data_IF_186530753004
#
_entry.id   IF_186530753004
#
_cell.length_a   1.000
_cell.length_b   1.000
_cell.length_c   1.000
_cell.angle_alpha   90.00
_cell.angle_beta   90.00
_cell.angle_gamma   90.00
#
_symmetry.space_group_name_H-M   'P 1'
#
loop_
_entity.id
_entity.type
_entity.pdbx_description
1 polymer ?
#
# COMPACT_ATOMS: atom_id res chain seq x y z
N UNK A 1 3.49 3.55 -21.01
CA UNK A 1 3.78 4.67 -20.78
C UNK A 1 2.65 4.82 -19.61
N UNK A 2 3.04 5.46 -18.41
CA UNK A 2 3.12 5.34 -16.95
C UNK A 2 1.51 6.25 -17.31
N UNK A 3 0.35 5.59 -16.04
CA UNK A 3 -0.47 5.94 -16.38
C UNK A 3 -1.31 7.00 -15.71
N UNK A 4 -0.19 7.91 -15.23
CA UNK A 4 -0.44 9.43 -14.59
C UNK A 4 -1.75 9.82 -14.10
N UNK A 5 -2.58 8.88 -13.24
CA UNK A 5 -4.14 9.43 -13.31
C UNK A 5 -4.19 10.56 -11.91
N UNK A 6 -5.40 11.59 -12.15
CA UNK A 6 -5.35 12.38 -11.41
C UNK A 6 -5.89 11.65 -9.65
N UNK A 7 -5.95 12.68 -8.91
CA UNK A 7 -6.53 11.70 -7.44
C UNK A 7 -7.33 11.47 -7.68
N UNK A 8 -8.14 12.27 -7.79
CA UNK A 8 -10.09 12.52 -8.47
C UNK A 8 -10.66 11.34 -8.84
N UNK A 9 -9.66 10.73 -9.61
CA UNK A 9 -9.75 9.72 -10.54
C UNK A 9 -9.61 8.10 -9.91
N UNK A 10 -8.88 7.88 -8.95
CA UNK A 10 -8.59 7.11 -8.46
C UNK A 10 -8.90 6.49 -7.51
N UNK A 11 -9.38 5.00 -8.08
CA UNK A 11 -9.77 3.55 -6.89
C UNK A 11 -9.16 2.50 -6.77
N UNK A 12 -8.30 3.35 -5.51
CA UNK A 12 -7.42 2.21 -5.08
C UNK A 12 -7.56 0.61 -3.95
N UNK A 13 -7.03 -0.35 -4.11
CA UNK A 13 -6.89 -1.37 -3.97
C UNK A 13 -5.80 -2.08 -3.13
N UNK A 14 -5.45 -1.83 -1.75
CA UNK A 14 -4.61 -2.33 -0.87
C UNK A 14 -4.62 -3.71 -0.93
N UNK A 15 -3.28 -3.98 -0.93
CA UNK A 15 -3.45 -5.78 -0.87
C UNK A 15 -1.65 -5.90 -0.30
N UNK A 16 -1.58 -7.54 0.19
CA UNK A 16 -0.85 -7.93 0.87
C UNK A 16 -0.70 -9.04 -0.14
N UNK A 17 1.12 -9.19 -0.84
CA UNK A 17 1.44 -9.94 -2.38
C UNK A 17 0.81 -11.13 -2.09
N UNK A 18 1.21 -11.55 -0.86
CA UNK A 18 1.12 -13.08 -0.19
C UNK A 18 -0.41 -13.70 0.07
N UNK A 19 -0.88 -12.75 0.85
CA UNK A 19 -2.01 -12.61 1.93
C UNK A 19 -3.11 -12.96 0.53
N UNK A 20 -3.44 -11.96 -0.68
CA UNK A 20 -4.00 -12.08 -1.70
C UNK A 20 -4.14 -13.09 -2.32
N UNK A 21 -3.54 -14.38 -2.77
CA UNK A 21 -3.56 -15.24 -3.23
C UNK A 21 -3.31 -16.81 -2.53
N UNK A 22 -2.60 -16.65 -1.60
CA UNK A 22 -2.33 -17.53 -1.23
C UNK A 22 -3.04 -18.93 -0.93
N UNK A 23 -4.51 -18.37 -0.72
CA UNK A 23 -5.45 -19.09 -0.03
C UNK A 23 -5.65 -20.29 -1.86
N UNK A 24 -6.02 -21.26 -1.89
CA UNK A 24 -7.09 -22.22 -2.84
C UNK A 24 -8.27 -21.44 -3.43
N UNK A 25 -8.74 -20.67 -2.83
CA UNK A 25 -9.71 -20.16 -3.83
C UNK A 25 -9.51 -18.71 -4.49
N UNK A 26 -8.07 -18.57 -4.53
CA UNK A 26 -7.48 -17.60 -5.43
C UNK A 26 -7.66 -18.18 -7.22
N UNK A 27 -7.55 -19.50 -6.77
CA UNK A 27 -7.71 -19.71 -8.12
C UNK A 27 -6.37 -19.97 -9.30
N UNK A 28 -5.47 -18.98 -8.60
CA UNK A 28 -4.20 -18.70 -9.70
C UNK A 28 -2.76 -19.97 -9.39
N UNK A 29 -2.42 -19.76 -10.23
CA UNK A 29 -1.13 -21.05 -10.58
C UNK A 29 -0.14 -20.31 -9.38
N UNK A 30 0.21 -19.05 -9.24
CA UNK A 30 1.30 -18.64 -8.75
C UNK A 30 1.10 -18.50 -7.58
N UNK A 31 0.60 -19.29 -6.39
CA UNK A 31 -0.09 -18.53 -5.09
C UNK A 31 0.98 -17.70 -4.10
N UNK A 32 0.24 -16.43 -3.92
CA UNK A 32 0.98 -15.91 -2.59
C UNK A 32 2.68 -15.25 -3.43
N UNK A 33 2.14 -15.08 -4.80
CA UNK A 33 3.46 -14.78 -5.49
C UNK A 33 3.49 -12.91 -6.65
N UNK A 34 4.30 -12.32 -7.08
CA UNK A 34 3.58 -11.34 -7.90
C UNK A 34 3.56 -11.77 -8.87
N UNK A 35 4.10 -13.02 -9.52
CA UNK A 35 2.90 -13.36 -10.28
C UNK A 35 1.30 -13.68 -10.13
N UNK A 36 1.12 -14.62 -9.24
CA UNK A 36 -0.43 -14.63 -8.94
C UNK A 36 -1.05 -13.29 -8.80
N UNK A 37 -0.56 -12.00 -8.19
CA UNK A 37 -1.00 -10.98 -8.43
C UNK A 37 -1.39 -10.70 -9.95
N UNK A 38 -0.60 -11.06 -10.56
CA UNK A 38 -0.74 -10.15 -12.12
C UNK A 38 -1.93 -11.29 -13.02
N UNK A 39 -2.02 -12.84 -12.33
CA UNK A 39 -3.03 -13.43 -12.74
C UNK A 39 -4.16 -12.98 -12.24
N UNK A 40 -4.56 -12.21 -11.29
CA UNK A 40 -5.83 -11.43 -10.71
C UNK A 40 -5.89 -10.23 -11.63
N UNK A 41 -5.32 -9.53 -12.22
CA UNK A 41 -5.88 -8.65 -13.11
C UNK A 41 -6.42 -8.07 -13.83
N UNK A 42 -7.44 -8.95 -14.30
CA UNK A 42 -8.97 -9.25 -14.95
C UNK A 42 -9.61 -9.03 -14.13
N UNK A 43 -9.63 -9.30 -12.81
CA UNK A 43 -10.48 -9.42 -11.85
C UNK A 43 -10.44 -7.94 -11.09
N UNK A 44 -9.44 -7.41 -10.81
CA UNK A 44 -9.00 -5.80 -10.65
C UNK A 44 -9.36 -4.77 -11.50
N UNK A 45 -9.78 -5.46 -12.71
CA UNK A 45 -9.97 -4.42 -13.79
C UNK A 45 -11.52 -4.48 -14.22
N UNK A 46 -12.37 -5.90 -13.32
CA UNK A 46 -13.69 -5.72 -13.32
C UNK A 46 -14.09 -5.20 -12.29
N UNK A 47 -13.45 -5.03 -11.21
CA UNK A 47 -13.79 -4.06 -10.13
C UNK A 47 -13.32 -2.72 -9.82
N UNK A 48 -13.15 -2.14 -11.02
CA UNK A 48 -12.82 -0.54 -11.76
C UNK A 48 -11.73 -0.17 -11.07
N UNK A 49 -10.56 -0.99 -10.18
CA UNK A 49 -9.96 -0.86 -9.65
C UNK A 49 -8.36 -0.35 -10.82
N UNK A 50 -7.82 1.26 -10.54
CA UNK A 50 -6.77 1.98 -11.33
C UNK A 50 -5.52 1.75 -10.74
N UNK A 51 -5.54 1.47 -9.35
CA UNK A 51 -4.35 1.52 -8.57
C UNK A 51 -4.02 0.52 -7.51
N UNK A 52 -3.30 -0.14 -7.58
CA UNK A 52 -2.60 -1.01 -6.71
C UNK A 52 -1.96 -0.30 -5.07
N UNK A 53 -2.05 -0.93 -4.07
CA UNK A 53 -1.01 -0.37 -2.91
C UNK A 53 -0.66 -1.74 -2.73
N UNK A 54 0.78 -1.44 -2.29
CA UNK A 54 1.25 -3.17 -2.44
C UNK A 54 1.94 -2.94 -0.78
N UNK A 55 1.13 -3.55 -0.13
CA UNK A 55 2.04 -3.73 1.48
C UNK A 55 3.44 -4.00 1.52
N UNK A 56 4.45 -3.96 2.05
CA UNK A 56 5.63 -3.84 2.05
C UNK A 56 6.30 -5.36 1.40
N UNK A 57 7.15 -5.31 0.61
CA UNK A 57 7.30 -5.71 -0.69
C UNK A 57 8.88 -6.10 -1.15
N UNK A 58 9.67 -5.60 0.19
CA UNK A 58 11.21 -5.41 0.01
C UNK A 58 11.30 -6.71 0.84
N UNK A 59 12.90 -7.20 0.83
CA UNK A 59 13.20 -8.38 1.67
C UNK A 59 12.85 -8.25 3.31
N UNK A 60 12.86 -8.63 4.07
CA UNK A 60 12.43 -8.90 5.37
C UNK A 60 12.52 -10.44 5.95
N UNK A 61 13.19 -10.25 7.35
CA UNK A 61 13.17 -11.29 7.80
C UNK A 61 11.85 -11.97 8.61
N UNK A 62 11.34 -13.39 8.00
CA UNK A 62 10.25 -13.53 8.18
C UNK A 62 10.27 -14.31 9.98
N UNK A 63 11.29 -14.77 10.06
CA UNK A 63 11.80 -15.81 11.19
C UNK A 63 12.36 -15.37 12.47
N UNK A 64 11.42 -13.99 12.70
CA UNK A 64 11.89 -13.63 14.08
C UNK A 64 11.30 -14.48 15.32
N UNK A 65 11.42 -14.14 16.18
CA UNK A 65 10.96 -14.42 17.84
C UNK A 65 9.41 -15.05 17.36
N UNK A 66 8.63 -13.72 16.70
CA UNK A 66 7.34 -13.80 16.40
C UNK A 66 7.41 -13.79 14.61
N UNK A 67 6.59 -14.48 14.24
CA UNK A 67 6.63 -14.53 12.65
C UNK A 67 6.27 -12.67 12.01
N UNK A 68 7.13 -12.35 11.44
CA UNK A 68 6.71 -10.97 10.73
C UNK A 68 5.94 -11.22 9.44
N UNK A 69 4.90 -11.00 9.28
CA UNK A 69 3.83 -11.42 8.43
C UNK A 69 3.70 -10.57 7.40
N UNK A 70 3.91 -8.99 7.96
CA UNK A 70 3.55 -7.84 6.94
C UNK A 70 5.03 -7.27 6.47
N UNK A 71 6.01 -7.44 7.17
CA UNK A 71 7.10 -6.95 6.74
C UNK A 71 7.71 -5.87 7.50
N UNK A 72 6.94 -5.25 8.21
CA UNK A 72 7.32 -4.36 9.05
C UNK A 72 8.33 -4.29 9.83
N UNK A 73 9.12 -2.69 10.58
CA UNK A 73 10.12 -3.44 10.89
C UNK A 73 11.72 -3.06 10.39
N UNK A 74 13.01 -4.16 10.70
CA UNK A 74 13.90 -3.73 10.02
C UNK A 74 14.17 -4.85 8.60
N UNK A 75 14.83 -4.68 7.61
CA UNK A 75 14.49 -5.28 6.08
C UNK A 75 15.18 -4.43 5.31
N UNK A 76 15.99 -5.07 4.18
CA UNK A 76 16.42 -5.05 2.94
C UNK A 76 16.07 -4.00 2.28
N UNK A 77 15.64 -2.76 1.80
CA UNK A 77 14.85 -2.15 1.38
C UNK A 77 15.39 -2.25 -0.66
N UNK A 78 16.29 -2.39 -0.61
CA UNK A 78 16.77 -2.12 -2.32
C UNK A 78 16.45 -3.71 -2.81
N UNK A 79 15.75 -4.41 -2.44
CA UNK A 79 15.58 -6.00 -3.09
C UNK A 79 14.40 -6.26 -2.87
N UNK A 80 13.64 -6.82 -3.49
CA UNK A 80 12.14 -7.55 -3.40
C UNK A 80 12.32 -8.55 -2.94
N UNK A 81 11.02 -8.93 -2.48
CA UNK A 81 10.87 -10.14 -1.13
C UNK A 81 11.02 -10.98 -2.32
N UNK A 82 12.21 -11.81 -1.60
CA UNK A 82 12.28 -13.53 -2.32
C UNK A 82 11.29 -14.53 -2.13
N UNK A 83 10.59 -14.64 -1.29
CA UNK A 83 9.57 -15.54 -1.23
C UNK A 83 8.27 -15.30 -1.67
N UNK A 84 8.24 -13.88 -2.26
CA UNK A 84 6.59 -13.44 -3.01
C UNK A 84 7.01 -13.82 -4.33
N UNK A 85 7.92 -14.53 -4.43
CA UNK A 85 8.29 -14.95 -6.13
C UNK A 85 8.20 -16.58 -6.33
N UNK A 86 8.06 -17.25 -7.44
CA UNK A 86 7.84 -18.42 -7.58
C UNK A 86 9.39 -18.61 -8.62
N UNK A 87 9.61 -17.47 -9.14
CA UNK A 87 11.44 -17.70 -9.90
C UNK A 87 12.41 -16.18 -9.30
N UNK A 88 12.95 -15.65 -10.33
CA UNK A 88 13.36 -14.65 -10.27
C UNK A 88 12.89 -13.40 -9.16
N UNK A 89 12.87 -13.01 -8.11
CA UNK A 89 11.87 -11.46 -7.83
C UNK A 89 11.92 -10.12 -8.21
N UNK A 90 13.21 -10.32 -8.99
CA UNK A 90 13.63 -8.69 -9.56
C UNK A 90 12.69 -8.99 -10.94
N UNK A 91 12.74 -10.04 -11.83
CA UNK A 91 11.86 -10.15 -12.91
C UNK A 91 10.31 -10.17 -12.56
N UNK A 92 9.93 -10.80 -11.99
CA UNK A 92 8.64 -10.73 -11.50
C UNK A 92 7.93 -9.49 -10.63
N UNK A 93 8.62 -9.03 -10.07
CA UNK A 93 8.28 -8.00 -9.23
C UNK A 93 8.29 -6.26 -10.80
N UNK A 94 8.99 -6.53 -11.71
CA UNK A 94 9.44 -5.51 -13.15
C UNK A 94 8.06 -6.24 -13.95
N UNK A 95 7.96 -7.46 -14.21
CA UNK A 95 6.86 -7.99 -14.99
C UNK A 95 5.25 -7.17 -14.35
N UNK A 96 4.92 -7.24 -12.64
CA UNK A 96 4.07 -7.05 -12.32
C UNK A 96 3.44 -5.62 -12.69
N UNK A 97 4.55 -4.45 -12.18
CA UNK A 97 4.52 -3.29 -12.46
C UNK A 97 3.92 -2.73 -14.02
N UNK A 98 4.42 -3.90 -15.27
CA UNK A 98 4.61 -4.19 -16.56
C UNK A 98 3.35 -4.11 -16.74
N UNK A 99 2.90 -4.99 -16.04
CA UNK A 99 1.62 -5.66 -16.77
C UNK A 99 0.57 -4.69 -15.79
N UNK A 100 0.61 -4.21 -15.00
CA UNK A 100 -0.31 -3.02 -14.46
C UNK A 100 -0.73 -1.78 -15.14
N UNK A 101 0.66 -1.27 -15.61
CA UNK A 101 0.95 -0.41 -16.30
C UNK A 101 0.38 -0.28 -17.63
N UNK A 102 -0.30 -1.72 -18.05
CA UNK A 102 -0.47 -2.60 -19.74
C UNK A 102 -1.54 -2.03 -19.50
N UNK A 103 -2.28 -2.26 -18.37
CA UNK A 103 -3.77 -2.06 -17.89
C UNK A 103 -4.35 -0.93 -17.14
N UNK A 104 -3.54 -0.03 -16.92
CA UNK A 104 -3.53 1.14 -17.13
C UNK A 104 -4.19 1.66 -15.47
N UNK A 105 -3.29 0.91 -14.67
CA UNK A 105 -2.83 0.36 -13.41
C UNK A 105 -1.97 0.97 -12.87
N UNK A 106 -1.91 1.63 -11.55
CA UNK A 106 -0.82 2.30 -10.96
C UNK A 106 -0.44 1.92 -9.99
N UNK A 107 1.02 1.45 -9.53
CA UNK A 107 1.32 1.05 -8.87
C UNK A 107 2.46 1.65 -7.42
N UNK A 108 1.83 1.73 -6.41
CA UNK A 108 2.26 2.39 -5.24
C UNK A 108 2.65 1.33 -3.85
N UNK A 109 4.19 1.67 -3.49
CA UNK A 109 4.79 0.75 -2.56
C UNK A 109 4.51 1.39 -1.16
N UNK A 110 4.52 0.56 -0.06
CA UNK A 110 4.49 1.41 1.24
C UNK A 110 5.80 0.72 1.67
N UNK A 111 6.29 1.70 1.76
CA UNK A 111 7.66 2.07 2.79
C UNK A 111 7.34 2.22 3.82
N UNK A 112 6.97 1.96 5.34
CA UNK A 112 7.47 2.31 6.41
C UNK A 112 8.74 2.21 7.16
N UNK A 113 9.39 2.87 6.82
CA UNK A 113 10.55 3.09 6.92
C UNK A 113 10.81 3.60 8.62
N UNK A 114 11.85 2.95 9.71
CA UNK A 114 11.55 3.01 10.84
C UNK A 114 12.83 3.95 11.12
N UNK A 115 12.11 4.83 12.71
CA UNK A 115 13.10 5.22 13.45
C UNK A 115 15.11 5.37 13.21
N UNK A 116 15.25 5.71 13.15
CA UNK A 116 16.96 6.17 12.89
C UNK A 116 17.51 5.54 11.51
N UNK A 117 16.33 5.64 10.41
CA UNK A 117 16.71 5.42 8.95
C UNK A 117 17.22 7.25 8.44
N UNK A 118 18.43 7.06 8.20
CA UNK A 118 18.64 8.42 7.58
C UNK A 118 17.83 8.71 6.33
N UNK A 119 17.91 10.33 6.10
CA UNK A 119 17.02 10.38 5.04
C UNK A 119 17.42 10.21 3.60
N UNK A 120 19.15 10.20 3.49
CA UNK A 120 19.56 9.68 2.36
C UNK A 120 19.17 8.64 2.08
N UNK A 121 19.42 7.60 3.16
CA UNK A 121 19.26 6.37 2.56
C UNK A 121 17.57 6.03 2.31
N UNK A 122 16.72 6.98 2.88
CA UNK A 122 15.23 7.05 2.61
C UNK A 122 15.18 7.22 0.52
N UNK A 123 15.53 8.74 0.14
CA UNK A 123 15.53 9.00 -0.44
C UNK A 123 16.62 8.03 -1.53
N UNK A 124 17.92 7.81 -1.46
CA UNK A 124 18.36 6.55 -2.21
C UNK A 124 17.60 5.34 -2.93
N UNK A 125 16.77 4.81 -1.45
CA UNK A 125 16.31 3.85 -1.59
C UNK A 125 14.61 3.76 -2.66
N UNK A 126 14.02 5.15 -2.48
CA UNK A 126 12.67 5.25 -2.95
C UNK A 126 13.35 5.68 -4.78
N UNK A 127 14.55 6.20 -4.68
CA UNK A 127 14.70 6.42 -6.13
C UNK A 127 15.04 5.37 -6.68
N UNK A 128 15.74 4.49 -6.35
CA UNK A 128 15.83 2.95 -6.57
C UNK A 128 14.85 2.74 -6.73
N UNK A 129 13.78 2.56 -6.32
CA UNK A 129 12.60 1.62 -6.31
C UNK A 129 11.49 2.57 -8.31
N UNK A 130 11.76 3.54 -8.14
CA UNK A 130 11.38 4.46 -9.13
C UNK A 130 12.42 3.99 -10.65
N UNK A 131 13.66 3.93 -9.96
CA UNK A 131 14.70 3.87 -11.42
C UNK A 131 14.37 2.26 -12.03
N UNK A 132 14.30 1.57 -10.87
CA UNK A 132 14.55 0.26 -11.40
C UNK A 132 13.32 -0.47 -11.92
N UNK A 133 11.84 -0.33 -10.71
CA UNK A 133 10.88 -1.36 -11.09
C UNK A 133 9.60 -0.11 -11.95
N UNK A 134 10.03 1.34 -11.59
CA UNK A 134 8.99 2.14 -12.83
C UNK A 134 7.87 2.35 -12.03
N UNK A 135 8.02 2.35 -10.41
CA UNK A 135 6.73 2.45 -9.24
C UNK A 135 6.18 3.85 -9.53
N UNK A 136 4.69 3.65 -9.50
CA UNK A 136 4.41 5.25 -9.20
C UNK A 136 4.49 6.47 -8.46
N UNK A 137 4.48 5.59 -6.89
CA UNK A 137 4.63 6.24 -6.30
C UNK A 137 5.29 5.26 -4.65
N UNK A 138 5.06 5.53 -3.31
CA UNK A 138 5.10 5.32 -2.18
C UNK A 138 4.13 6.17 -1.25
N UNK A 139 3.94 5.42 -0.22
CA UNK A 139 3.16 5.20 1.30
C UNK A 139 4.09 5.91 2.10
N UNK A 140 4.26 6.69 2.43
CA UNK A 140 5.78 6.91 3.98
C UNK A 140 5.00 7.49 4.99
N UNK A 141 5.73 7.30 6.06
CA UNK A 141 5.24 7.29 7.41
C UNK A 141 5.85 9.24 7.49
N UNK A 142 4.75 10.14 7.55
CA UNK A 142 5.23 11.27 7.77
C UNK A 142 6.35 11.85 8.46
N UNK A 143 6.25 11.25 9.74
CA UNK A 143 7.00 11.12 11.47
C UNK A 143 8.24 10.96 11.34
N UNK A 144 8.48 9.97 10.09
CA UNK A 144 10.09 9.53 9.79
C UNK A 144 10.26 10.25 8.58
N UNK A 145 9.91 10.56 7.86
CA UNK A 145 10.07 11.70 6.54
C UNK A 145 9.08 12.37 6.05
N UNK A 146 9.68 13.76 5.84
CA UNK A 146 8.87 14.68 5.11
C UNK A 146 8.46 14.64 3.42
N UNK A 147 7.19 14.07 3.36
CA UNK A 147 7.00 13.78 1.94
C UNK A 147 6.93 14.98 1.40
N UNK A 148 7.35 15.99 1.60
CA UNK A 148 7.46 17.36 0.56
C UNK A 148 8.70 17.97 0.52
N UNK A 149 9.89 17.60 1.53
CA UNK A 149 11.26 17.36 1.09
C UNK A 149 11.42 16.06 0.14
N UNK A 150 10.80 14.98 0.17
CA UNK A 150 11.17 13.48 -0.81
C UNK A 150 10.72 14.43 -2.07
N UNK A 151 9.21 15.19 -2.14
CA UNK A 151 8.84 15.28 -3.62
C UNK A 151 9.93 16.70 -4.41
N UNK A 152 10.63 16.96 -3.51
CA UNK A 152 11.52 18.26 -3.91
C UNK A 152 12.95 17.38 -4.89
N UNK A 153 12.63 15.97 -4.72
CA UNK A 153 13.58 15.46 -5.46
C UNK A 153 13.61 14.83 -7.51
N UNK A 154 14.50 15.08 -8.20
CA UNK A 154 14.26 15.32 -9.48
C UNK A 154 13.76 14.38 -10.07
N UNK A 155 14.03 12.72 -9.02
CA UNK A 155 13.81 11.72 -9.82
C UNK A 155 12.26 11.22 -8.83
N UNK A 156 12.00 12.04 -7.81
CA UNK A 156 10.60 11.75 -7.45
C UNK A 156 9.56 12.21 -7.55
N UNK A 157 9.76 13.86 -8.20
CA UNK A 157 9.03 14.58 -8.18
C UNK A 157 7.76 14.73 -9.31
N UNK A 158 8.02 13.19 -10.48
CA UNK A 158 6.89 13.05 -10.60
C UNK A 158 6.23 11.64 -9.79
N UNK A 159 6.64 11.10 -8.94
CA UNK A 159 6.01 10.24 -8.26
C UNK A 159 5.17 10.36 -7.25
N UNK A 160 3.86 9.80 -6.66
CA UNK A 160 3.06 10.03 -6.28
C UNK A 160 3.66 9.64 -4.80
N UNK A 161 3.70 10.83 -3.76
CA UNK A 161 4.22 10.71 -2.18
C UNK A 161 2.87 10.84 -1.23
N UNK A 162 2.45 9.61 -0.42
CA UNK A 162 1.51 9.66 -0.11
C UNK A 162 1.88 9.49 1.31
N UNK A 163 0.72 10.29 2.30
CA UNK A 163 1.11 9.70 3.63
C UNK A 163 0.22 8.68 4.00
N UNK A 164 0.75 7.69 5.19
CA UNK A 164 -0.26 6.88 5.89
C UNK A 164 -0.71 7.24 7.00
N UNK A 165 -2.17 7.92 7.05
CA UNK A 165 -2.87 8.34 8.16
C UNK A 165 -3.97 7.76 8.22
N UNK A 166 -4.37 7.47 9.77
CA UNK A 166 -5.83 6.52 9.72
C UNK A 166 -7.04 7.47 10.35
N UNK A 167 -6.71 8.73 10.24
CA UNK A 167 -7.62 9.72 10.51
C UNK A 167 -9.21 9.64 10.11
N UNK A 168 -8.89 9.90 8.96
CA UNK A 168 -10.78 9.54 8.29
C UNK A 168 -11.22 8.16 8.57
N UNK A 169 -10.34 7.22 8.37
CA UNK A 169 -10.89 5.90 9.42
C UNK A 169 -11.63 5.86 10.65
N UNK A 170 -10.67 6.18 11.61
CA UNK A 170 -11.28 6.15 12.90
C UNK A 170 -12.37 6.99 12.90
N UNK A 171 -12.89 8.05 12.29
CA UNK A 171 -13.67 9.10 12.22
C UNK A 171 -14.66 8.52 11.35
N UNK A 172 -14.54 8.18 10.69
CA UNK A 172 -15.73 7.23 9.55
C UNK A 172 -16.26 5.98 10.34
N UNK A 173 -15.13 5.71 10.69
CA UNK A 173 -15.78 4.17 11.77
C UNK A 173 -16.94 4.49 12.70
N UNK A 174 -16.19 5.44 13.68
CA UNK A 174 -17.34 5.69 14.67
C UNK A 174 -18.44 6.46 14.29
N UNK A 175 -18.51 7.51 13.07
CA UNK A 175 -19.56 7.42 12.99
C UNK A 175 -20.51 6.50 12.17
N UNK A 176 -20.14 5.31 11.36
CA UNK A 176 -21.07 4.53 11.00
C UNK A 176 -21.04 4.17 11.98
N UNK A 177 -20.73 3.58 13.10
CA UNK A 177 -20.94 2.73 14.62
C UNK A 177 -22.06 3.58 15.65
N UNK A 178 -22.34 4.72 14.97
CA UNK A 178 -23.51 5.12 15.78
C UNK A 178 -23.05 6.88 16.88
N UNK A 179 -22.05 6.65 17.12
CA UNK A 179 -21.24 7.43 17.96
C UNK A 179 -21.82 8.99 17.73
N UNK A 180 -22.16 9.45 19.29
CA UNK A 180 -23.04 11.00 19.39
C UNK A 180 -21.88 12.06 19.15
N UNK A 181 -22.12 12.85 18.34
CA UNK A 181 -21.40 14.46 18.25
C UNK A 181 -20.05 14.00 17.06
N UNK A 182 -20.45 13.12 16.43
CA UNK A 182 -19.60 12.85 15.05
C UNK A 182 -19.74 13.78 14.11
N UNK A 183 -20.39 14.52 14.15
CA UNK A 183 -21.15 15.26 12.49
C UNK A 183 -19.96 16.10 11.89
N UNK A 184 -19.39 17.34 12.81
CA UNK A 184 -18.50 18.10 12.81
C UNK A 184 -17.31 17.23 12.21
N UNK A 185 -16.61 16.04 13.12
CA UNK A 185 -15.00 15.31 12.71
C UNK A 185 -15.50 14.69 11.48
N UNK A 186 -16.39 14.46 10.84
CA UNK A 186 -17.18 13.76 9.33
C UNK A 186 -16.92 15.30 8.31
N UNK A 187 -17.11 16.14 9.14
CA UNK A 187 -17.44 17.17 8.19
C UNK A 187 -15.85 17.62 7.96
N UNK A 188 -15.23 18.20 8.76
CA UNK A 188 -13.59 18.38 9.09
C UNK A 188 -12.81 17.27 7.61
N UNK A 189 -13.53 16.03 8.19
CA UNK A 189 -12.51 14.99 7.39
C UNK A 189 -13.26 14.87 5.97
N UNK A 190 -14.46 14.93 5.20
CA UNK A 190 -14.73 15.60 3.83
C UNK A 190 -14.22 16.60 3.63
N UNK A 191 -13.92 17.74 4.46
CA UNK A 191 -13.52 18.84 3.32
C UNK A 191 -12.13 18.78 3.91
N UNK A 192 -10.93 17.97 3.97
CA UNK A 192 -9.93 17.96 4.01
C UNK A 192 -9.69 17.82 3.00
N UNK A 193 -8.72 18.90 1.91
CA UNK A 193 -7.88 18.79 0.47
C UNK A 193 -6.54 18.47 0.73
N UNK A 194 -5.95 17.91 1.29
CA UNK A 194 -4.91 17.20 1.46
C UNK A 194 -4.28 16.25 0.38
N UNK A 195 -3.79 16.53 -0.89
CA UNK A 195 -3.82 15.85 -1.61
C UNK A 195 -2.52 14.23 -1.86
N UNK A 196 -1.76 14.35 -0.47
CA UNK A 196 -1.04 13.32 -0.12
C UNK A 196 -1.90 12.38 0.70
N UNK A 197 -3.31 12.26 0.98
CA UNK A 197 -4.15 11.56 2.06
C UNK A 197 -5.01 10.49 0.99
N UNK A 198 -4.99 9.74 1.49
CA UNK A 198 -6.23 8.75 0.93
C UNK A 198 -7.63 7.95 1.78
N UNK A 199 -8.42 8.24 1.66
CA UNK A 199 -9.81 8.31 2.29
C UNK A 199 -10.18 6.72 1.90
N UNK A 200 -10.18 5.72 3.31
CA UNK A 200 -10.63 4.55 3.15
C UNK A 200 -11.54 4.25 4.88
N UNK A 201 -12.16 3.29 4.65
CA UNK A 201 -13.09 2.72 5.97
C UNK A 201 -11.90 1.49 6.31
N UNK A 202 -11.85 0.78 5.30
CA UNK A 202 -11.39 -0.43 5.76
C UNK A 202 -9.86 -0.56 5.69
N UNK A 203 -8.85 -1.44 6.45
CA UNK A 203 -7.36 -1.05 6.40
C UNK A 203 -7.28 -3.16 6.82
N UNK A 204 -6.26 -2.88 6.75
CA UNK A 204 -5.87 -4.51 7.00
C UNK A 204 -5.02 -4.31 9.46
N UNK A 205 -5.49 -3.06 9.11
CA UNK A 205 -5.40 -2.43 10.85
C UNK A 205 -6.83 -2.58 11.27
N UNK A 206 -7.48 -2.98 12.50
CA UNK A 206 -8.59 -3.03 13.58
C UNK A 206 -9.47 -3.83 12.46
N UNK A 207 -10.45 -3.37 12.91
CA UNK A 207 -11.89 -3.90 12.62
C UNK A 207 -12.41 -4.28 11.07
N UNK A 208 -12.59 -5.30 10.49
CA UNK A 208 -13.36 -5.38 9.15
C UNK A 208 -14.49 -4.76 9.63
N UNK A 209 -15.19 -4.09 7.86
CA UNK A 209 -16.75 -3.42 7.40
C UNK A 209 -17.48 -4.15 8.61
N UNK A 210 -17.59 -5.72 8.55
CA UNK A 210 -19.04 -6.45 9.42
C UNK A 210 -18.36 -5.47 11.10
N UNK A 211 -17.20 -6.15 11.63
CA UNK A 211 -16.80 -5.96 13.04
C UNK A 211 -17.30 -4.72 13.48
N UNK A 212 -16.88 -3.85 12.32
CA UNK A 212 -17.08 -2.05 12.57
C UNK A 212 -18.79 -1.98 13.21
N UNK A 213 -19.66 -2.29 12.91
CA UNK A 213 -21.70 -2.41 12.79
C UNK A 213 -21.24 -3.68 13.97
N UNK A 214 -20.95 -4.64 14.44
CA UNK A 214 -20.95 -5.99 15.28
C UNK A 214 -20.27 -5.67 16.71
N UNK A 215 -19.33 -5.29 16.77
CA UNK A 215 -18.55 -5.40 18.07
C UNK A 215 -18.67 -3.63 18.71
N UNK A 216 -18.58 -3.67 19.48
CA UNK A 216 -18.11 -2.43 20.84
C UNK A 216 -16.48 -2.37 20.99
N UNK A 217 -15.92 -3.69 21.03
CA UNK A 217 -14.37 -3.50 21.14
C UNK A 217 -13.83 -4.49 20.11
N UNK A 218 -12.23 -4.91 20.51
CA UNK A 218 -11.76 -5.52 18.97
C UNK A 218 -11.76 -7.13 20.41
N UNK A 219 -12.33 -8.06 19.37
CA UNK A 219 -12.01 -9.33 20.19
C UNK A 219 -11.25 -10.39 19.64
N UNK A 220 -10.44 -10.01 18.28
CA UNK A 220 -9.11 -10.68 17.93
C UNK A 220 -7.77 -10.57 18.07
N UNK A 221 -7.67 -11.09 19.54
CA UNK A 221 -6.47 -10.84 19.83
C UNK A 221 -5.16 -11.93 19.82
#
# INVERSE_FOLDING_TARGET
QFPHLKKEDVIAYSLHVRGFTKHSSSGVAHKGTFDGVTEKLPYLQKLGINQIHLMPVYEFDENQRHVNYWGYGKAYFFAPKASYAAGDPVNEMKSLVRQMHLAGIEVILEMPFTEGTTFSLILDCLRYWVMQYHVDGFFVNPYICNPDELAKDPVLAKSKILKKEDGFQNVMRRFLKGDEGMIWDVICQLKNQDTQLYNYIASHNGFTLCDVVSYDGKHNE
#
